data_IF_251483214619
#
_entry.id   IF_251483214619
#
_cell.length_a   1.000
_cell.length_b   1.000
_cell.length_c   1.000
_cell.angle_alpha   90.00
_cell.angle_beta   90.00
_cell.angle_gamma   90.00
#
_symmetry.space_group_name_H-M   'P 1'
#
loop_
_entity.id
_entity.type
_entity.pdbx_description
1 polymer ?
#
# COMPACT_ATOMS: atom_id res chain seq x y z
N UNK A 1 -15.32 23.81 3.68
CA UNK A 1 -15.24 24.80 4.79
C UNK A 1 -14.05 24.60 5.63
N UNK A 2 -12.69 25.21 5.07
CA UNK A 2 -11.73 25.35 5.50
C UNK A 2 -11.30 25.43 6.70
N UNK A 3 -11.91 25.44 8.18
CA UNK A 3 -12.07 25.21 9.30
C UNK A 3 -11.30 26.49 9.96
N UNK A 4 -11.96 27.34 11.12
CA UNK A 4 -11.40 27.50 12.44
C UNK A 4 -10.01 27.67 12.70
N UNK A 5 -8.58 27.17 12.10
CA UNK A 5 -7.69 28.07 12.31
C UNK A 5 -6.58 26.51 12.78
N UNK A 6 -7.14 25.19 13.12
CA UNK A 6 -5.87 24.82 13.46
C UNK A 6 -5.48 23.81 12.15
N UNK A 7 -4.35 23.70 12.17
CA UNK A 7 -3.31 23.28 11.13
C UNK A 7 -3.83 21.83 11.52
N UNK A 8 -4.60 20.62 10.29
CA UNK A 8 -4.47 19.29 9.98
C UNK A 8 -3.36 18.99 9.73
N UNK A 9 -2.65 17.90 10.29
CA UNK A 9 -1.14 17.27 9.68
C UNK A 9 -1.60 15.97 8.93
N UNK A 10 -2.04 15.82 7.89
CA UNK A 10 -1.97 14.54 6.96
C UNK A 10 -0.93 14.08 6.01
N UNK A 11 -0.47 12.85 6.21
CA UNK A 11 0.36 12.04 5.87
C UNK A 11 0.08 11.32 4.43
N UNK A 12 0.33 11.80 3.25
CA UNK A 12 -0.03 11.52 1.97
C UNK A 12 1.12 11.20 1.03
N UNK A 13 0.96 10.20 0.66
CA UNK A 13 1.94 10.49 -1.35
C UNK A 13 1.25 9.46 -2.37
N UNK A 14 2.06 9.66 -3.59
CA UNK A 14 1.53 8.86 -4.95
C UNK A 14 2.33 7.55 -4.95
N UNK A 15 2.50 6.66 -5.36
CA UNK A 15 3.43 5.97 -6.49
C UNK A 15 3.94 5.21 -5.14
N UNK A 16 5.33 4.85 -4.81
CA UNK A 16 6.42 4.79 -4.24
C UNK A 16 5.87 5.47 -3.23
N UNK A 17 5.70 7.06 -3.13
CA UNK A 17 5.50 7.52 -2.02
C UNK A 17 4.03 7.07 -1.01
N UNK A 18 3.10 6.57 -1.54
CA UNK A 18 1.94 5.50 -0.95
C UNK A 18 2.26 4.52 -0.06
N UNK A 19 3.48 3.87 -0.73
CA UNK A 19 4.02 3.10 -0.22
C UNK A 19 4.85 3.46 1.18
N UNK A 20 5.79 4.25 0.80
CA UNK A 20 6.57 4.78 1.86
C UNK A 20 5.79 5.51 2.82
N UNK A 21 4.16 6.32 2.92
CA UNK A 21 3.71 6.74 3.82
C UNK A 21 2.92 5.63 4.52
N UNK A 22 2.91 4.41 3.78
CA UNK A 22 2.24 3.18 4.76
C UNK A 22 3.28 2.73 5.37
N UNK A 23 4.38 2.66 4.78
CA UNK A 23 5.28 1.82 5.79
C UNK A 23 5.67 2.54 6.94
N UNK A 24 5.88 4.10 7.00
CA UNK A 24 6.13 4.67 8.24
C UNK A 24 5.06 5.46 8.87
N UNK A 25 4.10 5.20 8.54
CA UNK A 25 2.67 5.43 8.97
C UNK A 25 2.32 5.04 10.66
N UNK A 26 3.29 3.92 11.38
CA UNK A 26 3.26 3.92 12.76
C UNK A 26 3.92 5.16 13.06
N UNK A 27 5.16 5.21 12.75
CA UNK A 27 5.98 6.27 13.42
C UNK A 27 5.22 7.73 12.90
N UNK A 28 5.11 7.83 11.60
CA UNK A 28 4.11 9.07 11.64
C UNK A 28 2.64 9.83 12.62
N UNK A 29 2.48 8.48 13.01
CA UNK A 29 1.26 8.55 14.36
C UNK A 29 1.52 8.90 15.41
N UNK A 30 2.31 7.83 15.67
CA UNK A 30 3.08 7.83 17.21
C UNK A 30 4.18 8.98 17.49
N UNK A 31 4.89 9.30 16.62
CA UNK A 31 5.92 10.43 17.10
C UNK A 31 5.96 11.92 16.17
N UNK A 32 4.95 11.85 14.94
CA UNK A 32 5.34 12.96 14.56
C UNK A 32 3.69 13.12 14.40
N UNK A 33 2.68 12.97 15.12
CA UNK A 33 1.11 13.99 15.57
C UNK A 33 0.70 14.12 14.03
N UNK A 34 0.80 13.03 12.84
CA UNK A 34 0.10 12.67 11.97
C UNK A 34 -1.31 11.67 11.85
N UNK A 35 -2.04 12.52 12.66
CA UNK A 35 -3.52 11.85 13.56
C UNK A 35 -3.92 12.21 12.34
N UNK A 36 -4.45 13.58 11.63
CA UNK A 36 -5.24 13.96 11.05
C UNK A 36 -5.84 13.33 9.97
N UNK A 37 -4.76 12.68 9.07
CA UNK A 37 -5.24 11.38 8.17
C UNK A 37 -3.80 11.10 7.48
N UNK A 38 -4.47 9.46 6.51
CA UNK A 38 -3.09 9.05 5.73
C UNK A 38 -4.43 9.29 4.77
N UNK A 39 -3.47 9.17 3.38
CA UNK A 39 -3.24 9.10 2.32
C UNK A 39 -2.97 8.55 1.36
N UNK A 40 -3.38 7.54 0.47
CA UNK A 40 -2.74 6.75 -0.16
C UNK A 40 -2.83 6.88 -1.74
N UNK A 41 -2.43 7.30 -3.02
CA UNK A 41 -2.38 7.46 -3.64
C UNK A 41 -1.78 6.61 -4.76
N UNK A 42 -3.08 5.98 -5.48
CA UNK A 42 -2.53 4.93 -6.81
C UNK A 42 -1.58 3.74 -6.05
N UNK A 43 -1.35 3.46 -4.86
CA UNK A 43 -0.86 2.09 -4.37
C UNK A 43 -1.80 2.07 -2.86
N UNK A 44 -2.36 0.81 -3.01
CA UNK A 44 -2.97 0.25 -1.43
C UNK A 44 -2.71 -1.47 -1.24
N UNK A 45 -1.35 -1.62 -2.01
CA UNK A 45 -1.50 -3.02 -1.73
C UNK A 45 -1.70 -4.14 -2.30
N UNK A 46 -1.77 -4.15 -4.17
CA UNK A 46 -2.10 -5.06 -4.99
C UNK A 46 -0.21 -5.38 -5.52
N UNK A 47 -0.32 -6.92 -4.86
CA UNK A 47 0.86 -7.62 -5.47
C UNK A 47 0.47 -8.76 -5.64
N UNK A 48 1.76 -9.25 -6.73
CA UNK A 48 1.14 -11.37 -6.94
C UNK A 48 1.57 -11.59 -5.63
N UNK A 49 1.21 -13.43 -5.91
CA UNK A 49 1.55 -13.95 -4.68
C UNK A 49 2.69 -14.59 -4.70
N UNK A 50 3.56 -14.31 -5.76
CA UNK A 50 5.51 -14.07 -5.67
C UNK A 50 5.97 -12.87 -5.08
N UNK A 51 5.75 -11.62 -4.69
CA UNK A 51 5.97 -10.90 -4.35
C UNK A 51 6.78 -10.84 -2.68
N UNK A 52 6.55 -11.81 -2.34
CA UNK A 52 7.32 -11.60 -1.12
C UNK A 52 9.28 -11.98 -1.54
N UNK A 53 9.62 -12.25 -2.58
CA UNK A 53 11.08 -11.98 -3.21
C UNK A 53 11.31 -11.33 -3.41
N UNK A 54 10.68 -9.56 -3.95
CA UNK A 54 10.90 -8.54 -4.27
C UNK A 54 10.79 -7.97 -2.51
N UNK A 55 9.88 -8.14 -1.79
CA UNK A 55 10.06 -7.52 -0.10
C UNK A 55 11.43 -8.24 0.30
N UNK A 56 12.03 -9.73 0.00
CA UNK A 56 12.87 -9.82 0.59
C UNK A 56 14.40 -9.20 -0.18
N UNK A 57 14.30 -9.09 -0.80
CA UNK A 57 14.78 -8.52 -2.00
C UNK A 57 15.60 -7.40 -1.54
N UNK A 58 14.58 -6.41 -1.19
CA UNK A 58 14.45 -4.92 -0.50
C UNK A 58 14.86 -4.77 1.14
N UNK A 59 15.03 -6.46 1.65
CA UNK A 59 15.22 -6.26 2.89
C UNK A 59 14.20 -5.24 4.02
N UNK A 60 12.72 -5.52 3.46
CA UNK A 60 12.04 -4.46 4.13
C UNK A 60 11.99 -4.60 5.81
N UNK A 61 12.02 -6.12 5.99
CA UNK A 61 12.13 -6.19 7.68
C UNK A 61 13.34 -5.24 8.07
N UNK A 62 14.33 -5.85 7.77
CA UNK A 62 15.44 -4.76 8.24
C UNK A 62 15.33 -3.44 8.38
N UNK A 63 15.18 -2.38 7.13
CA UNK A 63 14.63 -1.22 6.93
C UNK A 63 13.34 -1.07 7.81
N UNK A 64 12.78 -1.72 8.04
CA UNK A 64 11.87 -1.35 9.19
C UNK A 64 11.99 -0.86 10.11
N UNK A 65 13.15 -2.54 10.69
CA UNK A 65 13.55 -1.84 12.01
C UNK A 65 14.99 -1.27 12.29
N UNK A 66 15.58 -0.96 11.14
CA UNK A 66 16.60 -0.08 11.44
C UNK A 66 16.48 2.05 10.96
N UNK A 67 15.31 1.69 10.01
CA UNK A 67 15.32 3.28 9.60
C UNK A 67 13.77 3.52 9.90
N UNK A 68 12.95 2.78 9.13
CA UNK A 68 11.31 3.30 9.46
C UNK A 68 10.52 2.75 10.62
N UNK A 69 11.46 2.89 12.00
CA UNK A 69 11.41 2.84 13.46
C UNK A 69 9.94 1.92 13.81
N UNK A 70 9.93 1.05 13.14
CA UNK A 70 9.04 -0.39 13.14
C UNK A 70 8.74 -1.24 14.72
N UNK A 71 8.33 -0.84 15.51
CA UNK A 71 7.67 -1.71 16.55
C UNK A 71 8.34 -3.12 15.87
N UNK A 72 8.86 -3.42 17.07
CA UNK A 72 9.32 -5.05 17.74
C UNK A 72 8.24 -6.02 16.95
N UNK A 73 6.84 -5.83 17.03
CA UNK A 73 6.24 -6.74 16.89
C UNK A 73 5.56 -6.90 15.32
N UNK A 74 5.74 -5.56 14.61
CA UNK A 74 6.06 -5.09 13.37
C UNK A 74 7.06 -6.11 12.48
N UNK A 75 7.98 -6.03 12.91
CA UNK A 75 9.23 -6.36 12.69
C UNK A 75 9.29 -7.84 12.73
N UNK A 76 9.29 -8.50 14.03
CA UNK A 76 8.75 -10.05 13.95
C UNK A 76 7.52 -10.35 12.96
N UNK A 77 6.31 -9.87 12.77
CA UNK A 77 5.38 -9.71 11.87
C UNK A 77 5.86 -10.21 10.14
N UNK A 78 6.63 -8.95 9.97
CA UNK A 78 7.19 -8.75 8.73
C UNK A 78 8.15 -9.89 8.73
N UNK A 79 8.77 -10.71 9.42
CA UNK A 79 9.78 -12.22 9.35
C UNK A 79 9.18 -13.16 9.32
N UNK A 80 7.99 -13.39 10.08
CA UNK A 80 7.30 -14.41 9.67
C UNK A 80 6.33 -14.87 8.29
N UNK A 81 6.33 -13.42 7.61
CA UNK A 81 6.02 -13.77 6.24
C UNK A 81 4.73 -12.92 5.73
N UNK A 82 4.83 -11.49 6.83
CA UNK A 82 3.86 -10.57 6.62
C UNK A 82 3.90 -9.53 5.41
N UNK A 83 3.09 -9.83 4.60
CA UNK A 83 3.53 -9.46 3.36
C UNK A 83 2.62 -7.44 3.52
N UNK A 84 3.55 -6.70 2.38
CA UNK A 84 2.89 -5.15 2.70
C UNK A 84 1.55 -4.86 2.56
N UNK A 85 0.79 -6.06 1.76
CA UNK A 85 -0.82 -6.14 2.08
C UNK A 85 -1.19 -6.10 2.45
N UNK A 86 -0.83 -6.87 4.20
CA UNK A 86 -1.21 -7.65 5.16
C UNK A 86 -0.85 -6.01 6.14
N UNK A 87 0.76 -5.62 5.82
CA UNK A 87 0.83 -4.35 6.38
C UNK A 87 -0.01 -3.62 6.65
N UNK A 88 -0.61 -3.14 5.38
CA UNK A 88 -1.78 -1.82 5.30
C UNK A 88 -2.55 -2.15 5.85
N UNK A 89 -3.29 -3.38 6.05
CA UNK A 89 -4.62 -3.60 6.84
C UNK A 89 -4.10 -3.85 8.15
N UNK A 90 -3.08 -4.25 8.44
CA UNK A 90 -3.06 -4.54 9.69
C UNK A 90 -2.59 -3.27 10.33
N UNK A 91 -1.78 -2.16 9.83
CA UNK A 91 -1.93 -0.43 9.97
C UNK A 91 -2.93 0.21 10.35
N UNK A 92 -4.06 -0.59 9.46
CA UNK A 92 -5.43 0.82 9.52
C UNK A 92 -6.15 -0.04 10.87
N UNK A 93 -6.02 -1.34 10.88
CA UNK A 93 -6.91 -2.41 11.94
C UNK A 93 -6.30 -1.77 13.46
N UNK A 94 -4.63 -1.62 13.45
CA UNK A 94 -4.20 -0.95 14.72
C UNK A 94 -4.24 0.46 14.88
N UNK A 95 -4.97 1.20 14.00
CA UNK A 95 -4.85 2.42 13.81
C UNK A 95 -6.10 3.14 13.28
N UNK A 96 -7.47 2.16 13.91
CA UNK A 96 -8.83 2.17 13.57
C UNK A 96 -9.12 3.65 13.75
N UNK A 97 -8.88 4.59 14.54
CA UNK A 97 -9.71 5.68 14.54
C UNK A 97 -8.97 7.10 13.71
N UNK A 98 -7.65 6.73 13.07
CA UNK A 98 -6.93 7.69 12.18
C UNK A 98 -7.87 7.26 11.17
N UNK A 99 -8.30 8.72 10.44
CA UNK A 99 -8.97 8.65 9.34
C UNK A 99 -7.58 8.17 7.64
N UNK A 100 -8.38 7.36 7.33
CA UNK A 100 -6.93 6.54 5.65
C UNK A 100 -7.85 6.79 4.49
N UNK A 101 -7.46 7.34 3.59
CA UNK A 101 -8.16 7.50 2.40
C UNK A 101 -7.39 6.51 1.23
N UNK A 102 -7.78 5.66 0.56
CA UNK A 102 -7.25 5.74 -0.83
C UNK A 102 -7.97 6.68 -1.97
N UNK A 103 -7.14 6.69 -3.40
CA UNK A 103 -7.41 7.45 -4.14
C UNK A 103 -7.02 6.80 -5.04
N UNK A 104 -7.36 6.75 -6.13
CA UNK A 104 -6.59 6.10 -7.39
C UNK A 104 -7.47 5.25 -8.52
N UNK A 105 -7.04 4.84 -9.82
CA UNK A 105 -7.48 4.12 -10.77
C UNK A 105 -8.58 2.99 -10.98
N UNK A 106 -9.45 2.79 -11.51
CA UNK A 106 -10.03 1.36 -11.48
C UNK A 106 -8.71 0.22 -12.91
N UNK A 107 -7.91 1.02 -13.53
CA UNK A 107 -7.49 0.07 -14.35
C UNK A 107 -5.78 1.13 -14.84
N UNK A 108 -5.32 1.46 -13.30
CA UNK A 108 -4.18 2.18 -13.09
C UNK A 108 -3.07 1.00 -14.03
N UNK A 109 -2.30 1.96 -14.88
CA UNK A 109 -1.66 1.19 -15.99
C UNK A 109 0.01 1.23 -15.29
N UNK A 110 0.10 2.18 -14.06
CA UNK A 110 1.85 1.72 -13.77
C UNK A 110 1.81 0.55 -12.26
N UNK A 111 0.43 0.36 -11.78
CA UNK A 111 0.02 -0.44 -11.21
C UNK A 111 -0.06 -1.99 -11.66
N UNK A 112 -0.78 -1.89 -13.02
CA UNK A 112 -0.65 -3.21 -13.98
C UNK A 112 0.90 -3.60 -14.44
N UNK A 113 1.69 -2.67 -14.54
CA UNK A 113 3.00 -2.83 -14.60
C UNK A 113 4.10 -3.43 -13.59
N UNK A 114 3.70 -2.85 -12.48
CA UNK A 114 4.48 -2.96 -11.25
C UNK A 114 4.46 -4.11 -10.73
N UNK A 115 3.10 -5.02 -11.03
CA UNK A 115 2.25 -6.40 -10.38
C UNK A 115 3.05 -7.06 -11.09
N UNK A 116 3.39 -6.88 -12.65
CA UNK A 116 4.21 -7.60 -13.88
C UNK A 116 5.69 -8.04 -13.68
N UNK A 117 5.95 -6.78 -12.92
CA UNK A 117 7.95 -6.40 -12.80
C UNK A 117 7.67 -6.93 -11.68
N UNK A 118 6.86 -7.22 -10.66
CA UNK A 118 7.05 -8.08 -9.37
C UNK A 118 6.85 -9.46 -9.17
N UNK A 119 6.26 -10.09 -10.62
CA UNK A 119 5.63 -11.38 -10.53
C UNK A 119 6.22 -13.37 -10.04
N UNK A 120 7.65 -12.66 -10.73
CA UNK A 120 8.81 -13.41 -11.11
C UNK A 120 9.56 -13.45 -10.14
N UNK A 121 10.61 -14.09 -9.77
CA UNK A 121 12.07 -14.01 -9.32
C UNK A 121 12.81 -13.30 -10.13
N UNK A 122 13.96 -12.56 -9.33
CA UNK A 122 14.88 -11.49 -10.22
C UNK A 122 15.82 -12.19 -10.93
N UNK A 123 15.72 -13.73 -11.05
CA UNK A 123 16.48 -14.50 -11.65
C UNK A 123 16.12 -15.26 -12.54
N UNK A 124 14.64 -15.33 -12.77
CA UNK A 124 13.65 -15.34 -13.24
C UNK A 124 13.58 -14.82 -14.71
N UNK A 125 14.26 -15.83 -15.91
CA UNK A 125 14.33 -15.34 -17.30
C UNK A 125 12.78 -15.68 -17.92
N UNK A 126 12.22 -16.77 -17.33
CA UNK A 126 11.03 -17.27 -18.15
C UNK A 126 9.89 -16.15 -18.32
N UNK A 127 9.98 -15.76 -19.55
CA UNK A 127 8.87 -14.95 -20.11
C UNK A 127 7.65 -15.45 -20.39
N UNK A 128 7.47 -16.83 -19.76
CA UNK A 128 6.09 -17.12 -19.42
C UNK A 128 5.63 -16.60 -18.33
N UNK A 129 6.24 -16.36 -17.22
CA UNK A 129 5.73 -15.97 -15.95
C UNK A 129 5.27 -14.55 -16.02
N UNK A 130 6.21 -13.31 -16.75
CA UNK A 130 5.36 -11.96 -16.71
C UNK A 130 4.37 -12.33 -17.57
N UNK A 131 4.11 -12.62 -18.83
CA UNK A 131 3.12 -12.92 -19.72
C UNK A 131 2.12 -13.73 -19.29
N UNK A 132 1.90 -14.44 -18.15
CA UNK A 132 0.75 -15.27 -17.13
C UNK A 132 0.30 -13.99 -16.29
N UNK A 133 1.51 -13.17 -15.54
CA UNK A 133 1.12 -12.18 -15.23
C UNK A 133 0.38 -10.96 -15.14
N UNK A 134 1.06 -10.74 -16.68
CA UNK A 134 0.42 -9.63 -17.35
C UNK A 134 -1.04 -9.91 -17.78
N UNK A 135 -1.58 -11.01 -18.43
CA UNK A 135 -2.48 -11.53 -18.40
C UNK A 135 -3.63 -11.48 -17.59
N UNK A 136 -3.09 -11.95 -16.48
CA UNK A 136 -3.89 -12.28 -15.15
C UNK A 136 -4.35 -10.62 -14.67
N UNK A 137 -3.19 -9.85 -14.45
CA UNK A 137 -4.03 -8.21 -14.30
C UNK A 137 -4.62 -7.60 -14.86
N UNK A 138 -4.25 -7.86 -15.79
CA UNK A 138 -5.16 -6.74 -16.83
C UNK A 138 -6.41 -7.48 -17.33
N UNK A 139 -7.02 -8.55 -16.43
CA UNK A 139 -8.31 -8.94 -16.05
C UNK A 139 -8.89 -8.67 -14.65
N UNK A 140 -8.01 -9.15 -13.89
CA UNK A 140 -8.44 -8.90 -12.36
C UNK A 140 -8.10 -7.58 -11.44
N UNK A 141 -7.17 -6.23 -12.29
CA UNK A 141 -7.14 -5.70 -11.63
C UNK A 141 -8.58 -5.01 -10.30
N UNK A 142 -9.40 -4.72 -11.69
CA UNK A 142 -10.48 -4.22 -10.75
C UNK A 142 -11.17 -4.85 -9.38
N UNK A 143 -11.37 -6.27 -9.86
CA UNK A 143 -11.83 -6.87 -8.51
C UNK A 143 -10.73 -7.52 -7.69
N UNK A 144 -9.64 -7.17 -7.98
CA UNK A 144 -8.70 -7.42 -6.91
C UNK A 144 -8.69 -5.96 -5.60
N UNK A 145 -8.61 -4.64 -6.63
CA UNK A 145 -8.78 -2.94 -6.15
C UNK A 145 -10.12 -3.59 -5.27
N UNK A 146 -10.93 -4.09 -5.51
CA UNK A 146 -12.55 -3.81 -4.65
C UNK A 146 -12.41 -4.93 -3.71
N UNK A 147 -11.51 -6.25 -3.66
CA UNK A 147 -11.50 -6.87 -2.44
C UNK A 147 -10.54 -6.56 -1.31
N UNK A 148 -9.35 -5.63 -1.61
CA UNK A 148 -8.28 -4.90 -0.82
C UNK A 148 -9.16 -3.72 -0.32
N UNK A 149 -10.02 -3.04 -0.95
CA UNK A 149 -11.09 -1.91 -0.13
C UNK A 149 -11.94 -2.85 1.08
N UNK A 150 -12.40 -3.87 0.29
CA UNK A 150 -13.27 -4.25 1.05
C UNK A 150 -12.76 -4.57 2.61
N UNK A 151 -11.18 -5.30 2.79
CA UNK A 151 -10.91 -5.39 3.70
C UNK A 151 -9.80 -4.79 4.19
N UNK A 152 -9.69 -3.59 4.22
CA UNK A 152 -9.31 -2.15 4.52
C UNK A 152 -10.47 -1.27 5.32
N UNK A 153 -11.48 -1.30 4.43
CA UNK A 153 -13.20 -0.81 5.26
C UNK A 153 -13.28 -1.96 6.39
N UNK A 154 -12.86 -3.16 6.10
CA UNK A 154 -13.64 -4.14 7.24
C UNK A 154 -12.27 -3.72 8.76
N UNK A 155 -11.28 -3.59 8.08
CA UNK A 155 -9.90 -3.60 9.07
C UNK A 155 -10.67 -2.24 10.21
N UNK A 156 -10.37 -1.12 9.25
CA UNK A 156 -10.71 0.20 9.85
C UNK A 156 -12.10 1.08 9.15
N UNK A 157 -13.20 1.26 10.56
CA UNK A 157 -14.21 2.20 9.78
C UNK A 157 -14.07 3.37 9.37
N UNK A 158 -13.16 4.07 9.51
CA UNK A 158 -12.37 5.05 9.27
C UNK A 158 -11.94 5.49 7.99
N UNK A 159 -11.66 3.96 7.05
CA UNK A 159 -11.29 4.18 6.32
C UNK A 159 -12.15 4.44 4.72
N UNK A 160 -11.45 5.45 4.39
CA UNK A 160 -12.48 5.69 2.52
C UNK A 160 -11.94 5.31 1.43
N UNK A 161 -12.04 5.21 0.29
CA UNK A 161 -11.69 4.83 -1.23
C UNK A 161 -12.30 5.48 -2.36
N UNK A 162 -12.24 6.18 -2.73
CA UNK A 162 -12.16 6.98 -4.12
C UNK A 162 -11.57 6.21 -5.42
N UNK A 163 -12.42 6.15 -6.03
CA UNK A 163 -11.85 4.75 -7.74
C UNK A 163 -12.41 5.75 -8.48
N UNK A 164 -11.65 6.25 -9.29
CA UNK A 164 -12.23 6.94 -10.42
C UNK A 164 -11.69 5.67 -11.73
N UNK A 165 -12.46 5.87 -12.56
CA UNK A 165 -12.49 5.38 -13.72
C UNK A 165 -10.98 5.56 -14.97
N UNK A 166 -9.88 5.03 -14.78
CA UNK A 166 -9.38 5.69 -15.91
C UNK A 166 -8.07 4.75 -15.88
N UNK A 167 -7.10 5.00 -16.02
CA UNK A 167 -5.64 4.70 -16.48
C UNK A 167 -4.40 5.52 -15.72
N UNK A 168 -4.90 6.31 -15.10
CA UNK A 168 -3.82 7.41 -14.35
C UNK A 168 -3.26 6.72 -13.16
N UNK A 169 -2.34 7.52 -12.94
CA UNK A 169 -1.35 7.28 -12.04
C UNK A 169 -1.16 8.59 -11.18
N UNK A 170 -1.29 8.53 -10.06
CA UNK A 170 -0.94 10.32 -9.06
C UNK A 170 -1.85 11.15 -9.61
N UNK A 171 -3.43 10.86 -8.53
CA UNK A 171 -4.29 11.86 -8.63
C UNK A 171 -4.31 13.03 -7.86
N UNK A 172 -3.66 12.88 -7.12
CA UNK A 172 -3.26 14.36 -5.94
C UNK A 172 -1.78 13.78 -5.46
N UNK A 173 -1.40 15.18 -6.76
CA UNK A 173 -0.16 14.94 -6.74
C UNK A 173 0.72 16.76 -6.40
#
# INVERSE_FOLDING_TARGET
>A
DFGDGETRRVAGGCSAGSIGVQLWAPALIADFDFSDGILMDSYVGIMPPAADVFWNLINVCEVGEQQLMWTREAVEACREGFYVPSFTTALLRDNSEVPAMYVGTNNDIIQRGFYVATAGDLLDTEKQVFVEAAKYINVNLPPLLQGVMANHSAASPAFQSVVVQGEEHCLVS
#
